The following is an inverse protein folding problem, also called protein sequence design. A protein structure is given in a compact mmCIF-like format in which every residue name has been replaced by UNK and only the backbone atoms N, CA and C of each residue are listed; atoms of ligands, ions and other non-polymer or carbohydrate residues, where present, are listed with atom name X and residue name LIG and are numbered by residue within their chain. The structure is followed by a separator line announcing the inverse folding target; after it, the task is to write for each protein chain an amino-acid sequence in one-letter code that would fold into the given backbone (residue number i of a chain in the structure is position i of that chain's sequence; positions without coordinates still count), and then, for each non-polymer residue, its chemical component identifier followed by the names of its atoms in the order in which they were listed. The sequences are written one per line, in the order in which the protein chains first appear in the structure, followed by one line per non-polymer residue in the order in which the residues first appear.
data_IF_966059719668
#
_entry.id   IF_966059719668
#
_cell.length_a   1.000
_cell.length_b   1.000
_cell.length_c   1.000
_cell.angle_alpha   90.00
_cell.angle_beta   90.00
_cell.angle_gamma   90.00
#
_symmetry.space_group_name_H-M   'P 1'
#
loop_
_entity.id
_entity.type
_entity.pdbx_description
1 polymer ?
#
# COMPACT_ATOMS: atom_id res chain seq x y z
N UNK A 1 12.29 -59.02 -89.30
CA UNK A 1 11.91 -59.48 -87.90
C UNK A 1 12.39 -59.57 -86.95
N UNK A 2 11.84 -59.28 -85.92
CA UNK A 2 12.45 -59.44 -84.41
C UNK A 2 12.51 -60.91 -83.95
N UNK A 3 13.06 -61.02 -83.27
CA UNK A 3 13.40 -61.96 -82.08
C UNK A 3 14.38 -61.86 -80.59
N UNK A 4 14.05 -61.08 -80.08
CA UNK A 4 15.16 -61.67 -78.73
C UNK A 4 14.21 -62.82 -77.84
N UNK A 5 15.17 -63.32 -77.01
CA UNK A 5 15.68 -63.56 -75.83
C UNK A 5 17.25 -64.09 -75.38
N UNK A 6 17.85 -63.64 -74.27
CA UNK A 6 17.81 -63.48 -72.82
C UNK A 6 19.16 -63.14 -72.36
N UNK A 7 19.51 -62.35 -71.63
CA UNK A 7 20.71 -62.26 -70.80
C UNK A 7 20.26 -63.19 -69.57
N UNK A 8 21.67 -64.31 -69.14
CA UNK A 8 21.77 -64.55 -68.30
C UNK A 8 22.53 -64.22 -66.92
N UNK A 9 22.39 -65.17 -65.88
CA UNK A 9 22.92 -65.00 -64.51
C UNK A 9 24.00 -64.21 -63.83
N UNK A 10 24.15 -62.80 -64.74
CA UNK A 10 25.34 -61.89 -63.94
C UNK A 10 24.44 -60.86 -63.09
N UNK A 11 23.58 -60.52 -62.94
CA UNK A 11 22.80 -59.72 -62.00
C UNK A 11 22.81 -59.90 -60.30
N UNK A 12 23.07 -61.10 -60.46
CA UNK A 12 22.81 -61.66 -58.87
C UNK A 12 23.82 -61.52 -57.95
N UNK A 13 25.63 -61.74 -58.38
CA UNK A 13 26.44 -61.17 -57.96
C UNK A 13 26.71 -60.06 -57.38
N UNK A 14 26.30 -59.00 -58.61
CA UNK A 14 26.25 -57.75 -58.55
C UNK A 14 24.96 -56.92 -57.80
N UNK A 15 24.27 -57.66 -57.55
CA UNK A 15 23.29 -57.56 -56.70
C UNK A 15 23.88 -56.89 -55.44
N UNK A 16 24.15 -58.25 -54.49
CA UNK A 16 24.63 -58.53 -53.29
C UNK A 16 25.76 -57.40 -52.46
N UNK A 17 27.04 -57.31 -53.61
CA UNK A 17 27.74 -56.60 -53.19
C UNK A 17 27.43 -54.90 -53.15
N UNK A 18 26.71 -54.58 -53.77
CA UNK A 18 25.86 -53.14 -53.74
C UNK A 18 25.15 -53.02 -52.98
N UNK A 19 24.67 -54.24 -52.23
CA UNK A 19 23.47 -54.14 -51.04
C UNK A 19 24.61 -54.14 -49.66
N UNK A 20 25.41 -54.62 -49.60
CA UNK A 20 26.49 -54.69 -48.63
C UNK A 20 27.34 -53.37 -48.41
N UNK A 21 27.80 -52.90 -49.79
CA UNK A 21 28.36 -51.52 -49.62
C UNK A 21 27.13 -50.57 -48.71
N UNK A 22 25.91 -50.45 -49.33
CA UNK A 22 24.99 -49.58 -48.49
C UNK A 22 24.54 -50.01 -47.44
N UNK A 23 24.44 -51.21 -47.12
CA UNK A 23 24.60 -51.30 -45.18
C UNK A 23 25.96 -51.15 -44.63
N UNK A 24 27.09 -51.16 -45.49
CA UNK A 24 28.41 -50.66 -44.60
C UNK A 24 28.00 -49.00 -44.68
N UNK A 25 28.08 -48.22 -44.98
CA UNK A 25 27.78 -46.88 -45.47
C UNK A 25 27.30 -46.33 -44.21
N UNK A 26 25.66 -46.98 -43.87
CA UNK A 26 24.59 -46.77 -43.59
C UNK A 26 24.79 -47.20 -42.18
N UNK A 27 25.91 -48.36 -41.83
CA UNK A 27 26.39 -48.66 -40.66
C UNK A 27 27.48 -47.73 -40.13
N UNK A 28 28.68 -47.21 -41.15
CA UNK A 28 29.31 -46.20 -40.99
C UNK A 28 29.07 -44.81 -40.59
N UNK A 29 28.04 -44.77 -41.42
CA UNK A 29 27.11 -43.01 -41.21
C UNK A 29 26.47 -42.72 -39.15
N UNK A 30 25.99 -44.01 -39.11
CA UNK A 30 25.32 -44.51 -38.14
C UNK A 30 26.35 -44.59 -36.86
N UNK A 31 27.23 -45.01 -36.69
CA UNK A 31 28.50 -44.80 -35.77
C UNK A 31 29.09 -43.73 -35.80
N UNK A 32 29.16 -43.05 -37.20
CA UNK A 32 29.81 -41.80 -37.09
C UNK A 32 28.81 -40.59 -36.10
N UNK A 33 27.13 -40.78 -36.23
CA UNK A 33 26.21 -40.03 -35.46
C UNK A 33 26.49 -40.50 -34.41
N UNK A 34 26.45 -41.77 -33.63
CA UNK A 34 27.02 -41.84 -32.54
C UNK A 34 28.19 -41.73 -31.96
N UNK A 35 29.40 -41.16 -32.92
CA UNK A 35 30.53 -41.15 -32.44
C UNK A 35 30.77 -39.10 -32.32
N UNK A 36 29.84 -38.84 -32.94
CA UNK A 36 29.26 -37.33 -32.74
C UNK A 36 28.56 -37.49 -31.42
N UNK A 37 27.44 -37.81 -31.09
CA UNK A 37 26.74 -37.61 -30.05
C UNK A 37 27.71 -38.25 -29.02
N UNK A 38 28.41 -38.68 -28.90
CA UNK A 38 29.02 -38.84 -27.52
C UNK A 38 30.38 -37.92 -27.27
N UNK A 39 30.97 -37.46 -28.12
CA UNK A 39 31.82 -36.18 -28.14
C UNK A 39 30.84 -34.97 -27.62
N UNK A 40 29.83 -34.72 -28.65
CA UNK A 40 28.61 -34.15 -27.68
C UNK A 40 28.27 -33.93 -26.73
N UNK A 41 27.97 -35.40 -25.93
CA UNK A 41 28.07 -35.50 -24.54
C UNK A 41 29.37 -35.22 -23.69
N UNK A 42 30.29 -35.73 -24.10
CA UNK A 42 31.55 -35.31 -23.50
C UNK A 42 31.61 -34.28 -23.24
N UNK A 43 31.54 -33.09 -24.28
CA UNK A 43 31.25 -31.83 -24.54
C UNK A 43 30.56 -31.51 -23.19
N UNK A 44 29.62 -31.47 -23.18
CA UNK A 44 28.43 -30.92 -22.05
C UNK A 44 28.42 -31.77 -20.77
N UNK A 45 29.56 -33.19 -20.63
CA UNK A 45 29.93 -33.56 -19.42
C UNK A 45 31.34 -32.44 -19.08
N UNK A 46 32.19 -32.26 -19.51
CA UNK A 46 33.00 -31.27 -19.60
C UNK A 46 32.66 -29.99 -19.46
N UNK A 47 31.50 -29.04 -19.99
CA UNK A 47 30.76 -28.04 -19.73
C UNK A 47 30.31 -28.13 -18.21
N UNK A 48 29.90 -29.12 -17.90
CA UNK A 48 28.98 -29.33 -16.84
C UNK A 48 29.94 -29.21 -15.81
N UNK A 49 30.85 -30.56 -15.85
CA UNK A 49 32.18 -30.61 -14.69
C UNK A 49 32.72 -29.28 -14.62
N UNK A 50 33.29 -28.56 -15.13
CA UNK A 50 33.83 -27.31 -15.63
C UNK A 50 33.48 -26.03 -15.06
N UNK A 51 31.45 -26.27 -15.01
CA UNK A 51 30.80 -25.09 -14.55
C UNK A 51 30.67 -25.52 -13.11
N UNK A 52 30.36 -27.16 -12.44
CA UNK A 52 30.54 -27.31 -11.41
C UNK A 52 31.80 -27.39 -10.36
N UNK A 53 33.13 -27.10 -11.04
CA UNK A 53 34.38 -27.23 -10.72
C UNK A 53 34.81 -25.55 -10.66
N UNK A 54 33.87 -24.53 -11.65
CA UNK A 54 34.02 -23.40 -11.48
C UNK A 54 32.72 -22.88 -9.96
N UNK A 55 31.74 -23.62 -10.14
CA UNK A 55 30.64 -23.36 -9.20
C UNK A 55 31.29 -23.86 -8.04
N UNK A 56 31.87 -25.23 -7.65
CA UNK A 56 32.47 -25.43 -6.26
C UNK A 56 33.82 -24.34 -6.24
N UNK A 57 34.91 -23.88 -7.14
CA UNK A 57 36.09 -23.09 -7.09
C UNK A 57 35.47 -22.23 -6.33
N UNK A 58 33.98 -21.01 -6.75
CA UNK A 58 33.66 -20.29 -6.44
C UNK A 58 32.30 -20.11 -5.28
N UNK A 59 32.22 -21.41 -4.72
CA UNK A 59 31.68 -22.04 -3.35
C UNK A 59 33.07 -22.11 -2.58
N UNK A 60 34.19 -22.31 -2.77
CA UNK A 60 35.32 -22.72 -1.80
C UNK A 60 35.81 -21.01 -1.47
N UNK A 61 35.91 -20.48 -2.08
CA UNK A 61 35.49 -18.76 -1.63
C UNK A 61 34.47 -18.45 -0.95
N UNK A 62 34.10 -19.29 0.04
CA UNK A 62 32.52 -18.61 1.02
C UNK A 62 32.85 -18.07 1.90
N UNK A 63 32.71 -16.40 1.54
CA UNK A 63 32.67 -15.60 2.14
C UNK A 63 31.50 -15.88 3.17
N UNK A 64 30.97 -16.22 4.06
CA UNK A 64 29.96 -16.10 5.25
C UNK A 64 29.53 -15.17 5.68
N UNK A 65 28.39 -14.00 5.15
CA UNK A 65 27.70 -13.00 5.03
C UNK A 65 26.94 -13.68 5.86
N UNK A 66 27.20 -13.53 7.64
CA UNK A 66 26.20 -13.72 8.29
C UNK A 66 25.31 -12.38 8.41
N UNK A 67 24.27 -12.61 7.76
CA UNK A 67 23.10 -11.02 8.12
C UNK A 67 22.30 -11.23 9.61
N UNK A 68 22.76 -10.51 10.47
CA UNK A 68 22.01 -9.82 11.20
C UNK A 68 21.14 -9.42 10.79
N UNK A 69 19.53 -9.37 10.94
CA UNK A 69 18.70 -8.47 11.07
C UNK A 69 18.69 -8.21 12.55
N UNK A 70 18.84 -6.78 12.88
CA UNK A 70 18.59 -5.87 13.70
C UNK A 70 17.11 -5.15 13.84
N UNK A 71 16.37 -5.78 15.01
CA UNK A 71 15.15 -5.51 14.26
C UNK A 71 14.80 -3.87 15.70
N UNK A 72 15.30 -2.65 15.02
CA UNK A 72 15.24 -1.64 16.41
C UNK A 72 13.77 -1.09 15.47
N UNK A 73 12.84 -0.49 15.74
CA UNK A 73 11.42 0.24 15.21
C UNK A 73 11.52 1.69 14.49
N UNK A 74 12.55 2.09 14.08
CA UNK A 74 12.62 3.01 13.65
C UNK A 74 14.36 2.97 12.30
N UNK A 75 14.22 2.93 11.14
CA UNK A 75 14.90 2.97 9.99
C UNK A 75 15.80 1.69 10.19
N UNK A 76 15.86 1.02 9.31
CA UNK A 76 17.00 0.31 8.56
C UNK A 76 17.99 0.62 7.48
N UNK A 77 19.04 0.43 8.68
CA UNK A 77 20.60 0.66 7.94
C UNK A 77 21.70 -0.51 7.87
N UNK A 78 21.91 -0.97 6.60
CA UNK A 78 22.20 -1.85 6.09
C UNK A 78 24.12 -1.95 6.65
N UNK A 79 24.13 -2.91 7.13
CA UNK A 79 26.04 -2.73 7.61
C UNK A 79 26.69 -4.28 6.91
N UNK A 80 27.40 -4.20 5.93
CA UNK A 80 28.41 -4.96 5.48
C UNK A 80 29.32 -5.09 6.56
N UNK A 81 30.12 -6.29 7.04
CA UNK A 81 30.91 -6.45 7.34
C UNK A 81 31.60 -7.69 7.22
N UNK A 82 32.80 -7.81 6.75
CA UNK A 82 33.40 -8.93 5.92
C UNK A 82 34.65 -9.56 6.92
N UNK A 83 34.37 -10.77 7.83
CA UNK A 83 35.53 -10.93 8.53
C UNK A 83 35.74 -11.86 8.30
N UNK A 84 37.59 -12.42 7.73
CA UNK A 84 38.06 -13.88 7.26
C UNK A 84 38.59 -14.15 8.37
N UNK A 85 38.30 -15.22 9.10
CA UNK A 85 38.34 -16.51 10.00
C UNK A 85 37.59 -17.29 10.59
N UNK A 86 37.80 -18.89 10.77
CA UNK A 86 36.73 -19.64 11.16
C UNK A 86 37.24 -19.72 12.53
N UNK A 87 36.36 -18.90 13.47
CA UNK A 87 36.48 -18.95 14.89
C UNK A 87 35.41 -18.45 15.26
N UNK A 88 34.49 -19.63 16.59
CA UNK A 88 33.78 -19.75 17.52
C UNK A 88 32.65 -18.48 17.75
N UNK A 89 31.90 -17.99 17.26
CA UNK A 89 30.87 -16.42 17.31
C UNK A 89 30.22 -17.20 18.18
N UNK A 90 30.00 -17.05 19.87
CA UNK A 90 28.79 -17.15 20.57
C UNK A 90 28.15 -15.83 20.90
N UNK A 91 26.36 -15.48 19.99
CA UNK A 91 26.04 -14.29 20.31
C UNK A 91 24.79 -14.61 21.42
N UNK A 92 24.72 -13.74 22.28
CA UNK A 92 23.87 -13.98 23.56
C UNK A 92 23.32 -12.30 23.41
N UNK A 93 21.73 -12.17 23.61
CA UNK A 93 21.17 -10.87 23.88
C UNK A 93 20.37 -10.92 25.28
N UNK A 94 20.60 -10.08 26.04
CA UNK A 94 20.20 -9.63 27.36
C UNK A 94 19.18 -8.74 27.60
N UNK A 95 18.24 -9.04 28.80
CA UNK A 95 16.96 -8.17 28.70
C UNK A 95 17.41 -7.67 29.19
N UNK A 96 16.63 -5.76 29.48
CA UNK A 96 16.88 -4.69 30.60
C UNK A 96 17.15 -5.44 31.75
N UNK A 97 18.13 -4.62 32.42
CA UNK A 97 18.51 -4.53 33.81
C UNK A 97 19.35 -5.77 34.67
N UNK A 98 19.29 -6.90 33.61
CA UNK A 98 19.94 -8.28 34.06
C UNK A 98 21.64 -7.80 34.37
N UNK A 99 21.95 -8.68 35.35
CA UNK A 99 23.67 -9.02 35.55
C UNK A 99 24.42 -10.37 35.03
N UNK A 100 25.15 -10.04 34.45
CA UNK A 100 25.47 -11.62 33.38
C UNK A 100 27.22 -11.81 33.95
N UNK A 101 27.25 -12.61 34.16
CA UNK A 101 28.94 -12.68 33.93
C UNK A 101 29.70 -14.02 33.27
N UNK A 102 30.91 -13.43 32.42
CA UNK A 102 31.13 -14.74 31.37
C UNK A 102 32.62 -14.67 31.40
N UNK A 103 33.22 -16.37 31.18
CA UNK A 103 34.29 -16.83 31.31
C UNK A 103 34.44 -16.73 29.73
N UNK A 104 35.67 -16.66 29.21
CA UNK A 104 35.86 -16.66 27.83
C UNK A 104 36.98 -17.73 27.29
N UNK A 105 36.98 -18.34 26.79
CA UNK A 105 38.22 -19.73 26.32
C UNK A 105 39.07 -18.92 25.60
N UNK A 106 40.68 -19.87 25.39
CA UNK A 106 41.64 -19.26 25.20
C UNK A 106 41.03 -19.25 23.32
N UNK A 107 41.67 -17.99 22.14
CA UNK A 107 41.18 -17.99 20.62
C UNK A 107 39.91 -18.22 20.17
N UNK A 108 38.64 -17.39 21.08
CA UNK A 108 37.96 -16.79 21.07
C UNK A 108 37.74 -15.27 20.78
N UNK A 109 36.70 -15.25 19.52
CA UNK A 109 36.49 -13.91 19.57
C UNK A 109 34.72 -13.68 19.96
N UNK A 110 34.25 -12.86 20.97
CA UNK A 110 32.74 -12.91 22.01
C UNK A 110 32.38 -11.44 20.99
N UNK A 111 31.00 -11.53 20.79
CA UNK A 111 30.38 -10.37 20.56
C UNK A 111 29.79 -10.01 21.58
N UNK A 112 29.15 -9.07 22.04
CA UNK A 112 28.46 -8.69 22.88
C UNK A 112 27.77 -7.54 23.11
N UNK A 113 26.11 -7.37 23.06
CA UNK A 113 25.47 -6.21 22.51
C UNK A 113 24.61 -6.06 24.04
N UNK A 114 24.71 -4.45 24.45
CA UNK A 114 24.39 -4.66 25.99
C UNK A 114 23.01 -3.36 25.70
N UNK A 115 21.88 -3.71 26.15
CA UNK A 115 21.21 -2.98 25.90
C UNK A 115 20.96 -1.62 26.99
N UNK A 116 20.58 -0.45 27.35
CA UNK A 116 20.65 1.18 28.14
C UNK A 116 20.62 -0.01 29.40
N UNK A 117 21.32 0.57 30.49
CA UNK A 117 21.42 0.10 31.87
C UNK A 117 21.62 -1.05 32.68
N UNK A 118 22.41 -2.07 32.00
CA UNK A 118 22.40 -3.30 31.70
C UNK A 118 24.48 -2.97 32.26
N UNK A 119 24.32 -3.99 33.15
CA UNK A 119 25.97 -4.58 34.10
C UNK A 119 26.38 -5.56 33.88
N UNK A 120 27.30 -5.18 33.13
CA UNK A 120 28.28 -6.32 32.36
C UNK A 120 29.67 -6.92 33.67
N UNK A 121 30.11 -7.81 34.18
CA UNK A 121 31.48 -7.92 34.67
C UNK A 121 31.97 -9.10 33.62
N UNK A 122 33.59 -9.08 32.89
CA UNK A 122 33.97 -9.82 32.39
C UNK A 122 35.60 -9.69 32.55
N UNK A 123 35.67 -11.46 32.71
CA UNK A 123 37.34 -11.90 33.21
C UNK A 123 38.23 -11.90 31.87
N UNK A 124 38.96 -11.35 31.53
CA UNK A 124 39.58 -11.99 29.93
C UNK A 124 41.02 -12.33 30.12
N UNK A 125 41.12 -13.83 29.41
CA UNK A 125 42.68 -14.74 29.28
C UNK A 125 43.11 -13.48 28.29
N UNK A 126 44.92 -14.07 28.31
CA UNK A 126 45.89 -13.49 26.79
C UNK A 126 45.48 -13.73 25.88
N UNK A 127 45.49 -13.25 24.86
CA UNK A 127 45.12 -13.73 23.54
C UNK A 127 43.92 -13.65 22.85
N UNK A 128 42.80 -13.32 23.79
CA UNK A 128 41.58 -13.13 22.68
C UNK A 128 41.01 -11.61 22.09
N UNK A 129 40.39 -11.62 21.53
CA UNK A 129 39.65 -10.33 20.68
C UNK A 129 38.38 -9.90 20.86
N UNK A 130 38.41 -9.08 21.57
CA UNK A 130 37.03 -8.62 22.17
C UNK A 130 36.06 -7.39 21.17
N UNK A 131 35.09 -7.41 20.98
CA UNK A 131 34.30 -6.35 20.05
C UNK A 131 33.23 -6.07 20.81
N UNK A 132 32.89 -4.86 21.43
CA UNK A 132 31.95 -4.53 22.18
C UNK A 132 30.76 -3.36 21.35
N UNK A 133 29.76 -3.51 21.00
CA UNK A 133 29.19 -2.53 20.14
C UNK A 133 27.68 -1.82 21.79
N UNK A 134 28.59 -0.61 21.99
CA UNK A 134 27.62 0.25 22.96
C UNK A 134 27.14 1.41 22.43
N UNK A 135 25.68 1.67 23.03
CA UNK A 135 24.45 2.87 22.77
C UNK A 135 24.55 3.30 23.68
N UNK A 136 25.39 3.44 25.29
CA UNK A 136 25.47 4.60 25.44
C UNK A 136 26.73 4.70 26.83
N UNK A 137 27.07 5.64 27.72
CA UNK A 137 28.21 5.46 28.39
C UNK A 137 28.59 4.76 29.35
N UNK A 138 29.39 4.38 29.44
CA UNK A 138 29.66 3.22 30.59
C UNK A 138 31.53 3.08 31.04
N UNK A 139 32.05 3.15 31.67
CA UNK A 139 33.90 3.07 32.44
C UNK A 139 34.15 1.53 31.97
N UNK A 140 35.45 1.54 31.61
CA UNK A 140 35.75 0.00 31.36
C UNK A 140 37.12 0.05 32.40
N UNK A 141 37.02 -1.08 33.55
CA UNK A 141 38.68 -1.21 34.10
C UNK A 141 39.63 -1.82 33.03
N UNK A 142 40.63 -1.18 33.49
CA UNK A 142 41.85 -1.87 32.99
C UNK A 142 42.21 -3.39 32.07
N UNK A 143 43.04 -3.33 30.90
CA UNK A 143 42.85 -4.22 29.56
C UNK A 143 44.40 -5.12 30.05
N UNK A 144 44.27 -6.47 29.98
CA UNK A 144 45.25 -6.91 30.30
C UNK A 144 46.54 -6.73 28.83
N UNK A 145 47.86 -6.83 28.76
CA UNK A 145 48.79 -6.25 28.27
C UNK A 145 48.80 -7.66 26.85
N UNK A 146 48.47 -6.82 25.98
CA UNK A 146 48.17 -7.85 24.47
C UNK A 146 46.87 -7.72 23.85
N UNK A 147 46.22 -7.07 24.47
CA UNK A 147 44.12 -6.91 24.12
C UNK A 147 44.09 -5.49 23.12
N UNK A 148 43.46 -5.86 21.65
CA UNK A 148 43.08 -4.46 21.32
C UNK A 148 41.64 -4.58 21.44
N UNK A 149 41.07 -3.31 21.49
CA UNK A 149 39.63 -2.69 21.75
C UNK A 149 39.49 -1.88 20.81
N UNK A 150 38.40 -2.47 19.58
CA UNK A 150 37.75 -1.36 18.37
C UNK A 150 36.74 -1.20 19.11
N UNK A 151 36.26 0.72 19.09
CA UNK A 151 34.91 1.33 19.65
C UNK A 151 34.83 2.01 18.10
N UNK A 152 33.34 1.43 17.66
CA UNK A 152 32.83 1.74 16.65
C UNK A 152 31.83 2.84 17.54
N UNK A 153 31.98 4.24 16.98
CA UNK A 153 30.81 5.12 17.35
C UNK A 153 29.63 4.83 16.01
N UNK A 154 28.74 4.26 16.29
CA UNK A 154 27.74 4.57 15.17
C UNK A 154 26.80 5.78 15.80
N UNK A 155 26.74 6.63 14.58
CA UNK A 155 26.02 8.02 14.76
C UNK A 155 24.74 7.48 14.11
N UNK A 156 23.78 7.87 14.52
CA UNK A 156 22.46 7.82 14.04
C UNK A 156 22.06 9.04 13.98
N UNK A 157 21.56 9.67 12.45
CA UNK A 157 21.40 11.01 12.03
C UNK A 157 20.05 10.46 12.66
N UNK A 158 19.10 10.56 13.84
CA UNK A 158 17.60 10.81 13.77
C UNK A 158 17.16 12.14 12.74
N UNK A 159 16.73 11.43 11.43
CA UNK A 159 16.14 12.82 10.70
C UNK A 159 14.69 13.05 11.36
N UNK A 160 15.41 14.38 12.17
CA UNK A 160 14.09 15.39 12.64
C UNK A 160 12.59 15.19 11.88
N UNK A 161 11.91 15.00 12.30
CA UNK A 161 10.45 15.06 11.30
C UNK A 161 10.16 16.62 12.02
N UNK A 162 10.62 17.70 11.02
CA UNK A 162 10.37 19.24 11.15
C UNK A 162 9.33 19.98 10.10
N UNK A 163 8.30 20.32 10.54
CA UNK A 163 7.38 21.30 9.86
C UNK A 163 8.51 22.64 8.80
N UNK A 164 8.10 22.16 7.65
CA UNK A 164 8.84 23.10 6.92
C UNK A 164 7.88 23.48 5.91
N UNK A 165 7.56 25.00 5.77
CA UNK A 165 7.34 25.61 4.72
C UNK A 165 7.60 25.13 3.75
N UNK A 166 6.60 24.92 2.31
CA UNK A 166 6.68 24.43 0.97
C UNK A 166 6.49 26.14 0.47
N UNK A 167 6.73 26.14 -0.83
CA UNK A 167 5.23 27.32 -1.58
C UNK A 167 4.34 27.17 -1.01
N UNK A 168 3.40 27.53 -1.75
CA UNK A 168 1.84 28.78 -1.17
C UNK A 168 1.55 28.00 -2.34
N UNK A 169 -0.35 27.31 -2.20
CA UNK A 169 -1.38 28.10 -3.29
C UNK A 169 -1.51 29.68 -4.00
N UNK A 170 -1.51 29.74 -5.14
CA UNK A 170 -1.67 30.87 -5.66
C UNK A 170 -3.18 31.64 -5.29
N UNK A 171 -4.16 30.83 -4.77
CA UNK A 171 -5.38 31.01 -5.00
C UNK A 171 -5.80 30.46 -3.43
N UNK A 172 -6.40 31.31 -2.56
CA UNK A 172 -6.58 30.58 -0.65
C UNK A 172 -8.12 29.84 -1.63
N UNK A 173 -8.17 28.93 -0.67
CA UNK A 173 -9.26 27.91 -1.25
C UNK A 173 -9.72 26.43 0.25
N UNK A 174 -10.81 27.07 0.28
CA UNK A 174 -11.77 26.17 1.20
C UNK A 174 -12.14 24.80 0.81
N UNK A 175 -12.74 23.83 1.05
CA UNK A 175 -13.58 22.96 0.35
C UNK A 175 -13.58 22.65 -0.81
N UNK A 176 -11.93 22.41 -1.20
CA UNK A 176 -11.42 21.67 -2.42
C UNK A 176 -10.97 20.49 -1.95
N UNK A 177 -10.84 19.79 -3.03
CA UNK A 177 -10.21 17.96 -3.11
C UNK A 177 -8.91 17.79 -3.28
N UNK A 178 -8.20 16.94 -2.42
CA UNK A 178 -6.93 16.69 -2.87
C UNK A 178 -6.87 15.31 -2.92
N UNK A 179 -6.23 14.93 -4.11
CA UNK A 179 -5.63 13.58 -5.13
C UNK A 179 -4.52 13.53 -5.16
N UNK A 180 -4.00 12.10 -4.19
CA UNK A 180 -2.64 11.64 -4.79
C UNK A 180 -2.47 11.09 -6.06
N UNK A 181 -1.61 11.97 -6.92
CA UNK A 181 -1.89 10.93 -8.82
C UNK A 181 -0.66 10.07 -8.61
N UNK A 182 -0.73 9.03 -9.64
CA UNK A 182 0.06 8.14 -9.98
C UNK A 182 1.37 8.35 -10.00
N UNK A 183 2.00 9.44 -10.13
CA UNK A 183 3.60 10.01 -10.26
C UNK A 183 4.04 10.85 -8.67
N UNK A 184 2.51 10.70 -7.69
CA UNK A 184 3.34 11.49 -6.36
C UNK A 184 3.14 12.61 -5.88
N UNK A 185 2.72 13.40 -7.36
CA UNK A 185 2.49 14.36 -7.12
C UNK A 185 0.65 14.81 -6.44
N UNK A 186 0.43 16.04 -5.76
CA UNK A 186 -0.83 15.82 -5.20
C UNK A 186 -1.50 17.20 -6.28
N UNK A 187 -2.80 17.16 -6.71
CA UNK A 187 -3.61 17.73 -7.51
C UNK A 187 -4.74 18.46 -6.55
N UNK A 188 -4.98 19.84 -6.35
CA UNK A 188 -5.93 20.30 -5.43
C UNK A 188 -6.56 20.99 -6.29
N UNK A 189 -7.61 20.87 -6.16
CA UNK A 189 -9.02 20.98 -7.68
C UNK A 189 -9.95 22.34 -6.75
N UNK A 190 -10.35 23.20 -7.47
CA UNK A 190 -11.49 23.90 -6.73
C UNK A 190 -11.54 24.63 -5.43
N UNK A 191 -13.15 24.31 -4.66
CA UNK A 191 -13.23 24.93 -3.68
C UNK A 191 -13.60 26.66 -3.43
N UNK A 192 -13.23 27.38 -2.74
CA UNK A 192 -13.56 28.82 -2.42
C UNK A 192 -12.95 29.76 -1.45
N UNK A 193 -12.81 30.82 -1.95
CA UNK A 193 -12.00 32.05 -1.24
C UNK A 193 -12.89 32.43 -0.07
N UNK A 194 -14.08 32.76 -1.16
CA UNK A 194 -15.11 33.45 0.46
C UNK A 194 -16.39 32.61 0.55
N UNK A 195 -16.14 31.49 0.60
CA UNK A 195 -17.66 30.79 0.91
C UNK A 195 -18.53 30.38 0.20
N UNK A 196 -18.97 31.33 -1.15
CA UNK A 196 -19.80 31.70 -1.68
C UNK A 196 -19.77 31.21 -3.25
N UNK A 197 -18.64 31.22 -3.75
CA UNK A 197 -18.23 31.12 -5.40
C UNK A 197 -17.24 30.14 -5.66
N UNK A 198 -17.49 29.28 -5.95
CA UNK A 198 -16.76 27.77 -6.55
C UNK A 198 -16.02 28.63 -7.53
N UNK A 199 -14.31 27.99 -7.25
CA UNK A 199 -12.91 28.17 -8.05
C UNK A 199 -12.99 27.28 -9.41
N UNK A 200 -12.58 27.72 -10.28
CA UNK A 200 -12.52 26.78 -11.14
C UNK A 200 -10.89 26.50 -11.67
N UNK A 201 -10.13 27.17 -10.74
CA UNK A 201 -8.36 27.32 -10.87
C UNK A 201 -8.30 25.27 -9.76
N UNK A 202 -7.31 24.44 -10.78
CA UNK A 202 -6.58 24.05 -10.17
C UNK A 202 -4.93 23.63 -9.83
N UNK A 203 -4.11 23.38 -8.79
CA UNK A 203 -2.91 23.31 -8.72
C UNK A 203 -2.36 21.78 -8.53
N UNK A 204 -1.20 21.82 -8.74
CA UNK A 204 -0.81 20.69 -8.58
C UNK A 204 0.77 21.33 -7.52
N UNK A 205 0.76 20.14 -6.74
CA UNK A 205 2.05 20.42 -5.64
C UNK A 205 2.85 19.26 -5.39
N UNK A 206 4.09 19.88 -5.76
CA UNK A 206 5.28 18.10 -5.77
C UNK A 206 5.69 18.34 -4.82
N UNK A 207 5.71 16.84 -3.61
CA UNK A 207 6.24 16.83 -2.55
C UNK A 207 7.66 16.81 -2.60
N UNK A 208 8.69 16.24 -3.93
CA UNK A 208 9.95 16.10 -3.86
C UNK A 208 10.78 17.42 -4.35
N UNK A 209 10.02 18.42 -4.12
CA UNK A 209 10.45 19.48 -4.59
C UNK A 209 10.22 21.13 -3.84
N UNK A 210 8.56 20.46 -2.66
CA UNK A 210 8.54 21.58 -2.15
C UNK A 210 7.53 22.82 -3.23
N UNK A 211 7.08 22.51 -4.19
CA UNK A 211 6.62 23.63 -5.23
C UNK A 211 4.71 23.19 -5.46
N UNK A 212 4.87 24.13 -5.76
CA UNK A 212 3.41 24.16 -6.10
C UNK A 212 3.21 24.79 -7.76
N UNK A 213 2.69 24.38 -8.75
CA UNK A 213 2.16 25.27 -10.23
C UNK A 213 0.72 24.73 -10.57
N UNK A 214 0.07 25.65 -11.06
CA UNK A 214 -0.65 25.84 -11.53
C UNK A 214 -0.90 25.16 -12.54
N UNK A 215 -2.13 24.26 -12.92
CA UNK A 215 -2.42 23.75 -13.95
C UNK A 215 -3.97 23.74 -14.66
N UNK A 216 -4.44 23.27 -15.53
CA UNK A 216 -5.52 23.63 -16.62
C UNK A 216 -6.63 23.83 -15.45
N UNK A 217 -7.30 24.52 -16.23
CA UNK A 217 -8.58 25.08 -15.33
C UNK A 217 -9.66 24.25 -15.61
N UNK A 218 -11.10 23.97 -14.65
CA UNK A 218 -12.35 23.56 -14.98
C UNK A 218 -13.40 24.68 -15.77
N UNK A 219 -14.08 24.20 -16.32
CA UNK A 219 -15.51 25.38 -17.26
C UNK A 219 -16.19 25.76 -16.07
N UNK A 220 -16.57 24.63 -15.13
CA UNK A 220 -17.35 25.26 -14.06
C UNK A 220 -16.56 25.10 -12.64
N UNK A 221 -16.69 26.44 -11.95
CA UNK A 221 -16.10 26.40 -10.40
C UNK A 221 -16.70 25.66 -9.44
N UNK A 222 -16.61 24.66 -8.93
CA UNK A 222 -16.82 24.22 -7.80
C UNK A 222 -16.13 24.28 -6.21
N UNK A 223 -16.94 23.86 -5.16
CA UNK A 223 -16.80 23.31 -3.84
C UNK A 223 -17.86 22.60 -3.25
N UNK A 224 -17.55 21.65 -2.84
CA UNK A 224 -17.73 20.51 -1.88
C UNK A 224 -18.43 19.33 -3.03
N UNK A 225 -17.51 19.03 -4.04
CA UNK A 225 -17.44 18.18 -5.33
C UNK A 225 -16.78 17.13 -4.45
N UNK A 226 -17.07 16.10 -4.97
CA UNK A 226 -15.78 14.63 -4.85
C UNK A 226 -14.91 14.25 -5.65
N UNK A 227 -13.79 14.56 -5.82
CA UNK A 227 -12.66 13.88 -7.07
C UNK A 227 -12.22 12.28 -6.13
N UNK A 228 -12.03 11.78 -7.84
CA UNK A 228 -11.95 10.14 -7.84
C UNK A 228 -10.91 9.60 -8.51
N UNK A 229 -9.74 9.10 -8.74
CA UNK A 229 -8.93 8.43 -9.06
C UNK A 229 -8.81 7.85 -10.16
N UNK A 230 -9.23 8.03 -11.60
CA UNK A 230 -9.71 6.24 -12.09
C UNK A 230 -8.68 5.36 -12.78
N UNK A 231 -9.65 4.67 -13.21
CA UNK A 231 -7.99 3.48 -12.72
C UNK A 231 -6.86 4.06 -13.87
N UNK A 232 -7.24 4.77 -15.07
CA UNK A 232 -5.75 5.18 -15.74
C UNK A 232 -5.11 6.50 -15.42
N UNK A 233 -5.81 6.56 -14.00
CA UNK A 233 -4.78 7.87 -13.65
C UNK A 233 -5.29 9.24 -13.51
N UNK A 234 -6.42 9.28 -14.20
CA UNK A 234 -6.78 10.62 -14.61
C UNK A 234 -8.05 10.71 -13.17
N UNK A 235 -8.24 12.18 -12.75
CA UNK A 235 -9.18 12.23 -11.95
C UNK A 235 -10.46 12.87 -12.41
N UNK A 236 -11.29 12.22 -11.95
CA UNK A 236 -12.68 12.62 -11.65
C UNK A 236 -13.04 13.38 -10.81
N UNK A 237 -13.91 15.05 -11.11
CA UNK A 237 -14.57 15.87 -10.28
C UNK A 237 -15.82 15.63 -10.49
N UNK A 238 -17.14 15.85 -9.66
CA UNK A 238 -18.19 15.49 -9.96
C UNK A 238 -18.78 16.17 -8.95
N UNK A 239 -19.81 16.85 -9.52
CA UNK A 239 -21.36 17.86 -8.66
C UNK A 239 -20.38 19.20 -7.96
N UNK A 240 -20.66 19.18 -6.68
CA UNK A 240 -20.47 20.39 -6.29
C UNK A 240 -21.48 21.58 -6.33
N UNK A 241 -21.29 22.79 -5.86
CA UNK A 241 -21.64 24.01 -6.28
C UNK A 241 -20.81 25.29 -6.74
N UNK A 242 -21.36 25.60 -7.80
CA UNK A 242 -20.59 26.93 -8.21
C UNK A 242 -21.19 28.33 -7.21
N UNK A 243 -22.05 28.25 -6.85
CA UNK A 243 -23.04 29.58 -6.22
C UNK A 243 -23.66 28.87 -4.54
N UNK A 244 -24.75 30.05 -4.12
CA UNK A 244 -25.11 29.23 -3.09
C UNK A 244 -25.99 28.31 -3.13
N UNK A 245 -25.81 27.28 -2.55
CA UNK A 245 -27.32 25.81 -2.69
C UNK A 245 -27.68 25.00 -4.25
N UNK A 246 -26.98 26.06 -5.07
CA UNK A 246 -27.15 25.28 -6.81
C UNK A 246 -26.19 24.00 -6.84
N UNK A 247 -26.88 22.34 -6.76
CA UNK A 247 -26.30 21.68 -7.19
C UNK A 247 -25.81 21.35 -8.94
N UNK A 248 -24.27 21.46 -8.99
CA UNK A 248 -23.90 20.97 -10.20
C UNK A 248 -24.25 19.69 -11.09
N UNK A 249 -24.36 19.37 -11.82
CA UNK A 249 -24.75 18.18 -13.07
C UNK A 249 -23.46 18.11 -13.69
N UNK A 250 -22.47 18.73 -13.65
CA UNK A 250 -21.53 18.90 -14.23
C UNK A 250 -20.27 17.95 -13.56
N UNK A 251 -19.77 17.29 -14.34
CA UNK A 251 -18.68 16.70 -14.34
C UNK A 251 -17.29 16.59 -15.48
N UNK A 252 -16.29 16.33 -14.41
CA UNK A 252 -14.46 17.13 -15.53
C UNK A 252 -13.77 16.25 -15.18
N UNK A 253 -12.98 15.59 -16.29
CA UNK A 253 -11.71 14.47 -16.23
C UNK A 253 -10.49 15.34 -16.08
N UNK A 254 -9.71 15.48 -15.29
CA UNK A 254 -8.43 16.00 -15.22
C UNK A 254 -7.61 14.81 -15.49
N UNK A 255 -6.81 15.08 -16.78
CA UNK A 255 -5.86 14.52 -17.18
C UNK A 255 -4.25 14.88 -16.84
N UNK A 256 -3.39 14.56 -15.69
CA UNK A 256 -2.17 14.73 -15.28
C UNK A 256 -1.14 14.92 -15.89
N UNK A 257 -1.25 13.97 -17.08
CA UNK A 257 0.21 14.21 -18.37
C UNK A 257 0.19 15.39 -19.05
N UNK A 258 -1.25 15.92 -19.08
CA UNK A 258 -0.99 16.94 -19.93
C UNK A 258 -1.68 17.85 -19.47
N UNK A 259 -2.01 18.00 -18.13
CA UNK A 259 -2.78 19.23 -17.50
C UNK A 259 -3.94 19.65 -17.97
N UNK A 260 -4.76 19.21 -18.72
CA UNK A 260 -5.87 19.51 -19.29
C UNK A 260 -7.14 18.92 -18.95
N UNK A 261 -8.32 19.89 -18.49
CA UNK A 261 -9.59 19.49 -18.33
C UNK A 261 -10.56 18.67 -19.42
N UNK A 262 -11.39 18.04 -19.09
CA UNK A 262 -12.22 17.27 -20.43
C UNK A 262 -13.60 17.20 -19.18
N UNK A 263 -14.33 17.80 -20.48
CA UNK A 263 -15.90 17.25 -19.60
C UNK A 263 -16.44 16.20 -20.23
N UNK A 264 -17.20 15.59 -19.17
CA UNK A 264 -18.19 14.41 -19.20
C UNK A 264 -19.03 14.28 -19.60
N UNK A 265 -20.32 13.55 -20.07
CA UNK A 265 -21.62 13.85 -19.62
C UNK A 265 -22.10 14.06 -18.30
N UNK A 266 -22.93 14.71 -18.01
CA UNK A 266 -24.04 15.20 -16.67
C UNK A 266 -24.51 14.22 -16.04
N UNK A 267 -24.30 13.94 -14.87
CA UNK A 267 -25.81 13.43 -13.82
C UNK A 267 -27.01 14.14 -13.94
N UNK A 268 -27.72 13.06 -14.01
CA UNK A 268 -29.38 13.28 -14.45
C UNK A 268 -30.04 14.45 -13.03
N UNK A 269 -28.90 14.75 -12.04
CA UNK A 269 -29.68 15.51 -10.36
C UNK A 269 -28.45 16.74 -10.39
N UNK A 270 -28.36 17.44 -10.20
CA UNK A 270 -27.47 18.13 -9.69
C UNK A 270 -27.52 17.94 -8.04
N UNK A 271 -25.86 17.97 -7.68
CA UNK A 271 -25.60 17.38 -6.01
C UNK A 271 -24.37 18.03 -5.71
N UNK A 272 -24.31 18.84 -4.53
CA UNK A 272 -23.34 19.38 -3.67
C UNK A 272 -23.19 18.15 -2.12
N UNK A 273 -22.12 18.01 -1.47
CA UNK A 273 -21.64 17.79 -0.21
C UNK A 273 -22.01 15.75 -0.20
N UNK A 274 -22.01 14.96 -1.38
CA UNK A 274 -22.61 13.79 -1.76
C UNK A 274 -21.36 13.37 -1.64
N UNK A 275 -21.04 11.55 -1.48
CA UNK A 275 -20.51 11.09 -1.19
C UNK A 275 -20.00 10.27 -2.92
N UNK A 276 -18.75 9.43 -3.08
CA UNK A 276 -18.49 8.98 -3.97
C UNK A 276 -17.51 7.46 -3.84
N UNK A 277 -17.83 6.79 -4.59
CA UNK A 277 -16.70 5.56 -4.51
C UNK A 277 -16.42 4.90 -5.69
N UNK A 278 -14.77 4.43 -5.58
CA UNK A 278 -14.77 3.55 -6.99
C UNK A 278 -14.89 2.46 -6.66
N UNK A 279 -15.69 1.80 -7.45
CA UNK A 279 -16.30 0.03 -7.87
C UNK A 279 -15.17 -0.59 -8.41
N UNK A 280 -15.25 -1.77 -8.19
CA UNK A 280 -14.20 -2.75 -8.71
C UNK A 280 -13.88 -2.99 -9.94
N UNK A 281 -15.14 -2.44 -11.07
CA UNK A 281 -15.14 -2.15 -11.83
C UNK A 281 -13.90 -1.10 -12.57
N UNK A 282 -13.76 -0.04 -11.92
CA UNK A 282 -12.92 0.99 -12.20
C UNK A 282 -14.08 2.50 -11.97
N UNK A 283 -15.93 2.06 -12.31
CA UNK A 283 -16.74 3.05 -12.36
C UNK A 283 -16.91 3.78 -11.18
N UNK A 284 -17.53 4.96 -10.59
CA UNK A 284 -17.23 5.87 -9.94
C UNK A 284 -19.08 5.73 -9.79
N UNK A 285 -19.20 5.42 -8.29
CA UNK A 285 -20.57 5.53 -7.40
C UNK A 285 -20.96 7.05 -6.96
N UNK A 286 -21.82 7.72 -7.14
CA UNK A 286 -22.07 8.90 -6.37
C UNK A 286 -23.28 8.47 -6.13
N UNK A 287 -22.87 8.97 -4.46
CA UNK A 287 -24.64 8.53 -3.41
C UNK A 287 -25.07 9.79 -2.52
N UNK A 288 -26.37 10.59 -3.24
CA UNK A 288 -27.00 11.26 -1.99
C UNK A 288 -26.54 13.20 -2.31
N UNK A 289 -25.91 13.36 -0.72
CA UNK A 289 -25.88 14.49 -0.80
C UNK A 289 -27.22 16.10 -0.21
N UNK A 290 -27.27 16.93 -0.99
CA UNK A 290 -28.38 18.35 -1.11
C UNK A 290 -28.50 18.80 -2.94
N UNK A 291 -29.78 18.79 -3.17
CA UNK A 291 -29.99 19.02 -4.19
C UNK A 291 -30.63 20.43 -3.85
N UNK A 292 -30.17 21.72 -3.84
CA UNK A 292 -30.89 23.38 -3.22
C UNK A 292 -30.57 22.93 -1.67
N UNK A 293 -31.20 22.89 -0.33
CA UNK A 293 -31.22 23.07 0.88
C UNK A 293 -31.91 21.85 1.41
N UNK A 294 -32.49 20.53 -0.11
CA UNK A 294 -32.62 19.72 0.36
C UNK A 294 -32.25 18.06 0.86
N UNK A 295 -31.84 16.87 1.29
CA UNK A 295 -30.99 15.93 1.40
C UNK A 295 -31.49 15.16 0.37
N UNK A 296 -30.75 14.39 -0.24
CA UNK A 296 -31.23 13.84 -1.50
C UNK A 296 -30.86 12.24 -1.14
N UNK A 297 -30.95 11.36 -1.74
CA UNK A 297 -31.16 9.95 -1.62
C UNK A 297 -30.75 9.23 -3.11
N UNK A 298 -30.84 9.95 -4.18
CA UNK A 298 -30.74 9.42 -5.36
C UNK A 298 -28.84 8.90 -5.55
N UNK A 299 -28.84 8.19 -6.44
CA UNK A 299 -27.63 7.68 -6.59
C UNK A 299 -26.98 7.38 -8.19
N UNK A 300 -26.22 7.53 -9.05
CA UNK A 300 -25.77 7.40 -10.18
C UNK A 300 -24.19 6.89 -10.08
N UNK A 301 -24.20 6.16 -11.21
CA UNK A 301 -22.90 5.66 -11.33
C UNK A 301 -22.02 5.98 -13.17
N UNK A 302 -20.81 6.49 -12.47
CA UNK A 302 -20.07 7.13 -13.25
C UNK A 302 -19.08 6.01 -14.40
N UNK A 303 -19.49 5.69 -15.86
CA UNK A 303 -18.94 4.68 -16.13
C UNK A 303 -17.52 5.47 -17.00
N UNK A 304 -16.43 4.63 -16.46
CA UNK A 304 -15.05 5.53 -16.40
C UNK A 304 -14.36 5.08 -17.65
N UNK A 305 -15.06 4.24 -18.94
CA UNK A 305 -14.66 4.20 -19.96
C UNK A 305 -15.54 5.05 -20.99
N UNK A 306 -16.71 5.24 -21.20
CA UNK A 306 -17.58 5.91 -21.79
C UNK A 306 -17.38 7.34 -22.07
N UNK A 307 -17.02 7.44 -20.46
CA UNK A 307 -17.79 9.10 -20.09
C UNK A 307 -19.13 9.28 -19.27
N UNK A 308 -19.89 8.38 -19.37
CA UNK A 308 -21.33 8.04 -19.28
C UNK A 308 -21.61 8.19 -18.12
N UNK A 309 -23.15 9.14 -17.63
CA UNK A 309 -23.60 8.61 -16.21
C UNK A 309 -24.65 7.49 -16.31
N UNK A 310 -25.02 7.00 -15.31
CA UNK A 310 -26.47 6.31 -15.53
C UNK A 310 -27.15 5.96 -14.16
N UNK A 311 -28.01 6.57 -13.55
CA UNK A 311 -28.70 6.72 -12.85
C UNK A 311 -28.77 5.16 -12.24
N UNK A 312 -29.19 4.81 -10.78
CA UNK A 312 -29.26 3.52 -10.39
C UNK A 312 -29.81 3.85 -8.69
N UNK A 313 -30.51 2.22 -8.52
CA UNK A 313 -30.95 2.48 -7.06
C UNK A 313 -30.62 3.56 -5.95
N UNK A 314 -31.76 3.93 -5.47
CA UNK A 314 -31.59 4.83 -4.27
C UNK A 314 -31.37 4.42 -3.33
N UNK A 315 -30.60 5.03 -1.91
CA UNK A 315 -30.99 5.00 -0.76
C UNK A 315 -32.33 4.61 -0.33
N UNK A 316 -32.73 3.68 0.85
CA UNK A 316 -33.75 3.66 1.37
C UNK A 316 -34.41 5.04 2.18
N UNK A 317 -33.11 5.12 2.90
CA UNK A 317 -32.96 6.55 3.85
C UNK A 317 -32.73 7.70 3.14
N UNK A 318 -33.13 8.66 3.28
CA UNK A 318 -32.49 10.20 3.08
C UNK A 318 -31.38 10.50 4.13
N UNK A 319 -30.02 10.75 3.82
CA UNK A 319 -29.10 10.99 4.91
C UNK A 319 -28.36 12.31 4.40
N UNK A 320 -27.94 13.37 5.32
CA UNK A 320 -26.70 13.83 5.16
C UNK A 320 -25.48 13.88 6.50
N UNK A 321 -24.43 13.66 6.30
CA UNK A 321 -23.22 13.63 7.23
C UNK A 321 -22.85 12.38 7.46
N UNK A 322 -23.30 11.56 6.91
CA UNK A 322 -22.90 9.79 6.73
C UNK A 322 -21.65 9.78 5.81
N UNK A 323 -21.45 8.05 6.29
CA UNK A 323 -19.93 7.70 6.28
C UNK A 323 -20.29 7.02 4.83
N UNK A 324 -19.69 6.68 3.72
CA UNK A 324 -19.52 5.85 2.72
C UNK A 324 -18.20 5.20 2.64
N UNK A 325 -17.99 3.46 2.82
CA UNK A 325 -16.89 2.96 2.83
C UNK A 325 -17.42 1.68 1.50
N UNK A 326 -16.26 1.77 0.79
CA UNK A 326 -16.38 0.58 -0.37
C UNK A 326 -15.76 -0.59 0.76
N UNK A 327 -15.97 -1.85 0.52
CA UNK A 327 -16.19 -3.27 0.93
C UNK A 327 -15.12 -3.92 0.64
N UNK A 328 -14.55 -5.06 1.13
CA UNK A 328 -13.33 -6.29 0.38
C UNK A 328 -14.64 -7.15 -0.66
N UNK A 329 -16.07 -7.09 -0.70
CA UNK A 329 -16.23 -7.85 -1.04
C UNK A 329 -17.16 -6.67 -2.48
N UNK A 330 -16.38 -5.53 -2.70
CA UNK A 330 -16.81 -4.74 -3.48
C UNK A 330 -18.14 -4.00 -4.03
N UNK A 331 -19.26 -4.36 -2.31
CA UNK A 331 -20.36 -3.46 -2.39
C UNK A 331 -19.84 -2.14 -1.98
N UNK A 332 -20.88 -1.09 -1.33
CA UNK A 332 -20.24 0.04 -0.75
C UNK A 332 -21.73 0.11 0.63
N UNK A 333 -21.24 0.69 1.62
CA UNK A 333 -21.93 0.90 2.52
C UNK A 333 -22.02 2.52 2.87
N UNK A 334 -23.15 2.84 3.33
CA UNK A 334 -23.76 3.89 3.95
C UNK A 334 -24.22 3.52 5.28
N UNK A 335 -23.42 4.66 6.29
CA UNK A 335 -23.42 4.70 7.65
C UNK A 335 -24.12 5.52 8.15
N UNK A 336 -25.18 5.75 8.97
CA UNK A 336 -25.97 6.54 10.18
C UNK A 336 -26.03 7.92 8.96
N UNK A 337 -25.63 8.99 9.83
CA UNK A 337 -25.64 10.56 9.04
C UNK A 337 -27.29 10.82 9.79
N UNK A 338 -27.30 12.22 9.64
CA UNK A 338 -28.57 12.79 9.70
C UNK A 338 -29.66 13.14 8.61
N UNK A 339 -31.26 12.22 9.33
CA UNK A 339 -32.70 12.28 8.23
C UNK A 339 -33.20 13.94 9.16
N UNK A 340 -34.33 14.10 8.48
CA UNK A 340 -35.03 15.20 8.66
C UNK A 340 -35.68 14.91 9.97
N UNK A 341 -35.68 13.35 10.84
CA UNK A 341 -36.42 13.36 12.06
C UNK A 341 -35.02 12.95 13.21
N UNK A 342 -34.41 13.35 12.76
CA UNK A 342 -32.56 13.44 13.80
C UNK A 342 -31.53 12.15 13.05
N UNK A 343 -30.51 11.83 13.94
CA UNK A 343 -29.21 11.18 13.64
C UNK A 343 -29.60 9.28 13.26
N UNK A 344 -29.14 8.65 12.40
CA UNK A 344 -29.63 7.36 12.11
C UNK A 344 -28.62 6.57 12.25
N UNK A 345 -29.36 5.42 13.19
CA UNK A 345 -28.77 3.88 13.44
C UNK A 345 -28.42 3.47 11.95
N UNK A 346 -29.18 3.62 11.19
CA UNK A 346 -29.38 2.26 9.78
C UNK A 346 -28.41 2.84 9.27
N UNK A 347 -27.80 1.66 8.69
CA UNK A 347 -26.74 1.31 7.19
C UNK A 347 -27.32 0.51 6.13
N UNK A 348 -27.14 1.11 4.93
CA UNK A 348 -27.52 -0.03 3.53
C UNK A 348 -26.16 0.07 2.66
N UNK A 349 -26.20 -1.65 1.82
CA UNK A 349 -25.40 -1.86 0.87
C UNK A 349 -26.15 -1.50 -0.05
N UNK A 350 -25.24 -1.27 -0.75
CA UNK A 350 -24.81 -0.89 -2.41
C UNK A 350 -24.69 -2.26 -3.02
N UNK A 351 -25.61 -2.92 -4.00
CA UNK A 351 -24.39 -3.81 -4.89
C UNK A 351 -24.18 -3.74 -6.00
N UNK A 352 -23.26 -3.18 -6.60
CA UNK A 352 -23.05 -3.27 -7.92
C UNK A 352 -23.72 -3.94 -9.16
N UNK A 353 -23.86 -5.12 -9.11
CA UNK A 353 -23.90 -6.01 -9.14
C UNK A 353 -25.64 -6.29 -10.30
N UNK A 354 -26.52 -5.46 -9.01
CA UNK A 354 -28.01 -5.69 -9.17
C UNK A 354 -28.25 -3.88 -9.36
N UNK A 355 -27.36 -3.19 -9.20
CA UNK A 355 -27.82 -1.67 -9.19
C UNK A 355 -28.47 -1.51 -7.92
N UNK A 356 -28.59 -2.09 -6.83
CA UNK A 356 -29.89 -2.39 -5.88
C UNK A 356 -29.33 -1.84 -4.45
N UNK A 357 -29.82 -0.74 -3.95
CA UNK A 357 -29.59 -1.16 -2.08
C UNK A 357 -30.59 -1.64 -1.28
N UNK A 358 -29.73 -2.75 -0.12
CA UNK A 358 -30.38 -3.30 0.74
C UNK A 358 -29.92 -2.77 1.44
N UNK A 359 -31.03 -2.60 2.95
CA UNK A 359 -31.02 -2.58 4.51
C UNK A 359 -30.27 -3.36 4.98
N UNK A 360 -29.23 -3.48 5.75
CA UNK A 360 -28.32 -4.19 6.99
C UNK A 360 -28.81 -3.96 8.25
N UNK A 361 -27.87 -4.99 9.25
CA UNK A 361 -28.32 -4.46 10.70
C UNK A 361 -27.58 -3.09 10.92
N UNK A 362 -28.41 -2.87 12.25
CA UNK A 362 -28.29 -1.29 12.67
C UNK A 362 -27.36 -0.89 13.70
N UNK A 363 -26.55 0.22 13.85
CA UNK A 363 -26.32 0.45 15.21
C UNK A 363 -26.94 0.43 16.10
N UNK A 364 -26.40 0.45 17.81
CA UNK A 364 -26.50 0.73 19.21
C UNK A 364 -26.94 2.26 19.19
N UNK A 365 -26.34 2.94 18.39
CA UNK A 365 -26.19 4.30 18.98
C UNK A 365 -26.51 4.90 17.45
N UNK A 366 -27.48 5.50 17.30
CA UNK A 366 -28.06 7.16 15.81
C UNK A 366 -27.03 7.70 15.93
N UNK A 367 -25.72 7.86 15.18
CA UNK A 367 -25.24 9.17 14.88
C UNK A 367 -24.62 9.37 13.17
N UNK A 368 -24.22 10.94 13.46
CA UNK A 368 -23.77 11.58 12.57
C UNK A 368 -22.37 11.85 12.54
N UNK A 369 -21.75 13.04 11.38
CA UNK A 369 -20.31 13.18 11.52
C UNK A 369 -19.14 12.36 12.11
N UNK A 370 -19.40 10.81 12.12
CA UNK A 370 -18.54 9.95 12.74
C UNK A 370 -17.47 10.08 11.57
N UNK A 371 -16.83 9.01 11.84
CA UNK A 371 -15.87 8.46 10.99
C UNK A 371 -15.75 6.96 11.08
N UNK A 372 -15.46 6.40 9.27
CA UNK A 372 -15.68 5.28 9.87
C UNK A 372 -14.29 4.54 8.77
N UNK A 373 -13.61 3.24 9.01
CA UNK A 373 -12.45 2.93 8.62
C UNK A 373 -12.44 1.36 8.10
N UNK A 374 -12.02 0.87 7.54
CA UNK A 374 -12.24 -0.83 6.95
C UNK A 374 -10.91 -0.71 7.92
N UNK A 375 -11.15 -1.98 8.80
CA UNK A 375 -9.75 -2.74 9.60
C UNK A 375 -9.19 -3.80 8.42
N UNK A 376 -8.05 -4.14 8.67
CA UNK A 376 -7.29 -5.43 7.85
C UNK A 376 -8.17 -6.61 7.95
N UNK A 377 -9.57 -6.88 9.09
CA UNK A 377 -9.68 -8.08 9.13
C UNK A 377 -11.58 -7.94 8.29
N UNK A 378 -11.61 -6.88 7.32
CA UNK A 378 -12.54 -6.37 6.38
C UNK A 378 -13.98 -6.05 7.25
N UNK A 379 -13.64 -6.15 8.48
CA UNK A 379 -14.88 -5.39 9.48
C UNK A 379 -14.80 -3.99 9.16
N UNK A 380 -15.48 -2.84 9.46
CA UNK A 380 -14.96 -1.87 9.60
C UNK A 380 -15.89 -1.17 11.03
N UNK A 381 -14.62 -0.22 11.33
CA UNK A 381 -14.80 0.69 12.70
C UNK A 381 -15.52 1.83 12.54
N UNK A 382 -16.77 1.86 13.16
CA UNK A 382 -17.12 3.63 12.89
C UNK A 382 -17.24 3.78 14.95
N UNK A 383 -16.89 5.07 14.54
CA UNK A 383 -16.49 5.85 15.87
C UNK A 383 -16.95 7.39 16.23
N UNK A 384 -17.40 7.82 16.98
CA UNK A 384 -17.50 8.82 17.56
C UNK A 384 -19.04 9.66 17.00
N UNK A 385 -18.93 10.35 16.43
CA UNK A 385 -19.97 11.61 15.83
C UNK A 385 -21.00 12.17 16.94
N UNK A 386 -22.09 12.44 16.50
CA UNK A 386 -23.38 13.24 17.49
C UNK A 386 -24.27 12.71 17.45
N UNK A 387 -25.22 12.24 18.42
CA UNK A 387 -26.54 11.77 19.01
C UNK A 387 -27.53 12.63 19.11
N UNK A 388 -28.38 12.30 19.31
CA UNK A 388 -29.57 12.63 19.07
C UNK A 388 -29.98 13.91 20.15
N UNK A 389 -28.98 14.15 21.11
CA UNK A 389 -29.06 15.46 22.04
C UNK A 389 -27.96 16.43 21.51
N UNK A 390 -27.41 16.66 20.43
CA UNK A 390 -26.31 17.25 20.10
C UNK A 390 -25.04 16.77 20.72
N UNK A 391 -24.69 15.61 21.73
CA UNK A 391 -23.77 15.59 22.46
C UNK A 391 -22.92 14.56 21.19
N UNK A 392 -21.66 14.92 21.48
CA UNK A 392 -20.35 14.31 20.68
C UNK A 392 -20.64 13.21 21.59
N UNK A 393 -19.67 11.67 20.72
CA UNK A 393 -19.74 10.91 21.37
C UNK A 393 -18.30 10.17 21.82
N UNK A 394 -18.14 9.25 22.38
CA UNK A 394 -16.96 8.52 22.65
C UNK A 394 -17.05 7.09 22.25
N UNK A 395 -18.22 6.76 22.18
CA UNK A 395 -18.47 5.09 21.45
C UNK A 395 -18.29 4.64 20.02
N UNK A 396 -17.55 3.63 20.07
CA UNK A 396 -17.21 2.91 18.66
C UNK A 396 -18.17 2.02 18.57
N UNK A 397 -18.17 1.26 17.38
CA UNK A 397 -19.05 0.07 16.95
C UNK A 397 -18.32 -0.51 15.77
N UNK A 398 -18.07 -1.98 15.41
CA UNK A 398 -17.83 -2.84 14.38
C UNK A 398 -18.93 -2.96 13.68
N UNK A 399 -19.13 -2.92 12.10
CA UNK A 399 -20.03 -4.02 11.26
C UNK A 399 -18.96 -5.20 10.73
N UNK A 400 -19.49 -6.39 11.27
CA UNK A 400 -19.52 -7.29 10.06
C UNK A 400 -19.97 -7.69 8.69
N UNK A 401 -19.11 -6.93 7.70
CA UNK A 401 -19.26 -7.71 6.60
C UNK A 401 -20.17 -8.36 5.73
N UNK A 402 -20.23 -9.79 6.79
CA UNK A 402 -20.06 -10.75 6.12
C UNK A 402 -21.66 -11.30 6.78
N UNK A 403 -21.98 -10.83 8.10
CA UNK A 403 -23.03 -11.17 8.17
C UNK A 403 -24.46 -10.10 8.75
N UNK A 404 -23.74 -8.84 8.21
CA UNK A 404 -25.00 -7.75 8.44
C UNK A 404 -24.61 -6.94 10.24
N UNK A 405 -23.98 -7.93 10.71
CA UNK A 405 -24.23 -7.93 12.48
C UNK A 405 -23.27 -6.35 12.71
N UNK A 406 -23.40 -5.50 13.84
CA UNK A 406 -22.96 -4.30 14.73
C UNK A 406 -22.67 -5.54 16.30
N UNK A 407 -21.38 -4.90 16.25
CA UNK A 407 -20.75 -5.31 17.84
C UNK A 407 -20.28 -3.83 18.28
N UNK A 408 -20.92 -3.43 19.31
CA UNK A 408 -19.57 -2.71 20.51
C UNK A 408 -18.65 -3.03 20.48
N UNK A 409 -17.40 -1.90 20.86
CA UNK A 409 -16.22 -1.72 21.13
C UNK A 409 -15.82 -0.77 22.18
N UNK A 410 -14.18 -0.96 22.21
CA UNK A 410 -13.87 0.14 23.25
C UNK A 410 -14.69 1.34 22.77
N UNK A 411 -14.52 2.33 23.61
CA UNK A 411 -14.61 3.51 23.40
C UNK A 411 -13.64 4.31 23.32
N UNK A 412 -13.64 5.74 23.08
CA UNK A 412 -12.50 6.74 22.63
C UNK A 412 -12.05 7.10 24.39
N UNK A 413 -11.29 8.16 24.54
CA UNK A 413 -10.93 8.56 26.03
C UNK A 413 -12.22 9.70 25.81
N UNK A 414 -11.90 10.41 24.45
CA UNK A 414 -12.19 12.09 24.39
C UNK A 414 -13.73 11.71 23.14
N UNK A 415 -15.07 11.93 23.79
CA UNK A 415 -16.06 12.11 23.05
C UNK A 415 -15.82 13.36 21.84
N UNK A 416 -16.23 13.01 20.21
CA UNK A 416 -15.93 13.90 19.55
C UNK A 416 -16.70 13.16 18.07
N UNK A 417 -17.16 14.72 17.45
CA UNK A 417 -17.68 14.29 15.92
C UNK A 417 -16.42 15.81 15.26
N UNK A 418 -17.16 14.84 13.69
CA UNK A 418 -16.23 16.18 13.01
C UNK A 418 -14.55 15.77 13.09
N UNK A 419 -14.08 14.32 13.61
CA UNK A 419 -12.75 14.30 13.57
C UNK A 419 -12.36 13.31 12.26
N UNK A 420 -11.14 13.41 12.35
CA UNK A 420 -10.04 12.04 11.20
C UNK A 420 -10.12 11.24 11.68
N UNK A 421 -10.24 10.07 10.75
CA UNK A 421 -10.23 8.83 11.07
C UNK A 421 -9.14 8.46 9.83
N UNK A 422 -7.62 8.11 10.44
CA UNK A 422 -6.63 7.41 9.47
C UNK A 422 -6.09 6.08 9.43
N UNK A 423 -6.07 5.35 8.36
CA UNK A 423 -5.68 3.83 8.97
C UNK A 423 -4.22 4.07 8.90
N UNK A 424 -2.83 3.94 9.44
CA UNK A 424 -1.64 3.81 10.11
C UNK A 424 -1.13 2.72 8.96
N UNK A 425 0.00 2.36 8.79
CA UNK A 425 0.91 1.07 7.96
C UNK A 425 0.82 -0.30 8.93
N UNK A 426 0.51 0.28 9.89
CA UNK A 426 0.50 -1.16 10.50
C UNK A 426 -0.94 -1.98 10.90
N UNK A 427 -1.80 -1.18 10.41
CA UNK A 427 -3.06 -1.37 10.17
C UNK A 427 -4.23 -0.96 11.16
N UNK A 428 -3.55 -0.27 12.20
CA UNK A 428 -4.04 0.58 13.11
C UNK A 428 -4.90 1.94 12.61
N UNK A 429 -6.30 2.84 13.66
CA UNK A 429 -6.94 3.81 12.90
C UNK A 429 -6.40 4.90 13.63
N UNK A 430 -6.02 5.83 13.64
CA UNK A 430 -5.31 6.98 14.63
C UNK A 430 -6.75 7.86 14.43
N UNK A 431 -7.40 8.20 15.32
CA UNK A 431 -8.12 9.34 15.57
C UNK A 431 -7.78 10.38 16.05
N UNK A 432 -7.46 11.67 15.24
CA UNK A 432 -7.00 12.82 15.82
C UNK A 432 -8.09 13.87 15.26
N UNK A 433 -7.73 15.15 16.83
CA UNK A 433 -8.87 15.92 16.70
C UNK A 433 -10.41 15.70 16.79
N UNK A 434 -11.18 17.09 16.17
CA UNK A 434 -12.59 16.79 16.43
C UNK A 434 -12.87 17.84 17.19
N UNK A 435 -14.30 18.06 17.60
CA UNK A 435 -15.09 18.11 18.74
C UNK A 435 -16.39 17.86 19.52
N UNK A 436 -16.26 18.96 20.92
CA UNK A 436 -16.97 17.46 21.75
C UNK A 436 -18.35 18.51 21.83
N UNK A 437 -18.72 19.19 21.17
CA UNK A 437 -19.90 19.81 21.57
C UNK A 437 -19.42 21.47 22.54
N UNK A 438 -18.18 21.31 23.24
CA UNK A 438 -17.86 22.80 23.68
C UNK A 438 -16.64 23.06 23.31
N UNK A 439 -15.91 22.47 22.25
CA UNK A 439 -14.81 23.29 21.58
C UNK A 439 -14.17 22.20 20.70
N UNK A 440 -12.91 22.57 20.06
CA UNK A 440 -12.38 21.33 19.69
C UNK A 440 -11.41 20.53 20.53
N UNK A 441 -10.95 19.22 20.15
CA UNK A 441 -10.10 19.00 20.35
C UNK A 441 -8.31 18.90 19.83
N UNK A 442 -7.40 19.02 20.76
CA UNK A 442 -6.27 18.49 20.51
C UNK A 442 -5.56 16.96 20.32
N UNK A 443 -6.39 16.32 21.18
CA UNK A 443 -5.92 14.80 21.32
C UNK A 443 -6.32 13.97 20.00
N UNK A 444 -5.12 13.15 20.39
CA UNK A 444 -5.50 11.77 19.31
C UNK A 444 -5.05 10.64 19.74
N UNK A 445 -5.99 9.67 19.62
CA UNK A 445 -5.57 7.94 20.04
C UNK A 445 -5.88 7.11 18.57
N UNK A 446 -5.28 6.27 19.24
CA UNK A 446 -4.84 5.00 17.85
C UNK A 446 -6.31 3.90 19.03
N UNK A 447 -6.59 3.32 17.44
CA UNK A 447 -7.39 1.95 17.98
C UNK A 447 -6.90 0.81 16.96
N UNK A 448 -6.04 -0.62 17.24
CA UNK A 448 -5.51 -1.46 16.50
C UNK A 448 -5.83 -2.71 17.51
#
# INVERSE_FOLDING_TARGET
MNNRIGPDESVEVISNTTRFQRLYEHFQKRKLIWIIFFIILIIVIITITTTITLVNKTKREETSTTIIEITSSTTSELLTTTTTNKLLTTTKTTEPGSITTKTTEPGSTTTTTTEPGSTTTKTTEPGSTTTTTKNSSTTSTAAAPGSTTTIAKVSTTTKETVWVLTGSISTARAYHTASVLPNGNILVAGGTANGKTGLISAEVFNPSTGLWTTTGTMSSGRYYHTASILANGNVLVAGGTADVQTGLISAEVYNPSTGLWTATDTMSNGRYRHTASILRNGNVLVVGGRIFDTAFNGAEVYNSSTGRWTSTGNTNTVRLHYTQVTLENGKVLVIGGLSEFGPLNSAEVYNPSTGRWTTTGTMKTARYHHAASILANGNVLVAGGTDDFMAALSSAEIYSPSTGHWAATDSMSSARSDHTASILTNGTVLVAGGFTGRGPLSGAEVYG
#
